data_IF_115495782818
#
_entry.id   IF_115495782818
#
_cell.length_a   1.000
_cell.length_b   1.000
_cell.length_c   1.000
_cell.angle_alpha   90.00
_cell.angle_beta   90.00
_cell.angle_gamma   90.00
#
_symmetry.space_group_name_H-M   'P 1'
#
loop_
_entity.id
_entity.type
_entity.pdbx_description
1 polymer ?
#
# COMPACT_ATOMS: atom_id res chain seq x y z
N UNK A 1 17.37 13.59 -2.48
CA UNK A 1 16.39 12.96 -2.41
C UNK A 1 15.63 13.93 -1.33
N UNK A 2 14.25 13.92 -1.93
CA UNK A 2 13.29 15.13 -0.80
C UNK A 2 12.96 13.93 0.39
N UNK A 3 12.77 15.29 1.53
CA UNK A 3 12.26 14.17 2.65
C UNK A 3 11.07 15.07 2.82
N UNK A 4 9.64 14.38 3.61
CA UNK A 4 8.85 14.74 4.46
C UNK A 4 9.39 14.90 5.91
N UNK A 5 9.15 15.41 6.93
CA UNK A 5 8.63 15.70 7.81
C UNK A 5 7.47 15.36 8.65
N UNK A 6 6.98 14.06 9.29
CA UNK A 6 5.79 13.56 9.74
C UNK A 6 6.01 14.15 11.27
N UNK A 7 4.91 14.83 11.55
CA UNK A 7 5.16 15.51 13.30
C UNK A 7 4.90 13.52 13.79
N UNK A 8 5.21 14.06 15.53
CA UNK A 8 5.22 13.60 16.71
C UNK A 8 3.38 13.78 16.80
N UNK A 9 2.97 12.33 17.17
CA UNK A 9 1.36 12.62 17.27
C UNK A 9 0.30 11.35 17.04
N UNK A 10 -0.33 11.45 17.71
CA UNK A 10 -1.19 10.05 17.59
C UNK A 10 -2.26 10.48 16.66
N UNK A 11 -2.87 8.99 15.75
CA UNK A 11 -3.03 8.69 14.54
C UNK A 11 -4.29 8.10 14.48
N UNK A 12 -4.69 8.22 13.91
CA UNK A 12 -6.38 6.96 13.61
C UNK A 12 -5.70 6.28 12.33
N UNK A 13 -5.30 5.40 12.17
CA UNK A 13 -5.29 4.53 11.23
C UNK A 13 -6.11 3.64 10.95
N UNK A 14 -5.77 2.74 9.65
CA UNK A 14 -6.22 1.21 9.15
C UNK A 14 -7.91 1.97 8.56
N UNK A 15 -8.23 0.62 8.03
CA UNK A 15 -9.52 0.62 7.33
C UNK A 15 -11.23 0.93 8.57
N UNK A 16 -11.60 2.31 8.48
CA UNK A 16 -12.50 2.34 9.21
C UNK A 16 -13.78 3.58 8.01
N UNK A 17 -13.75 3.01 6.72
CA UNK A 17 -14.52 4.15 6.24
C UNK A 17 -15.73 3.63 5.75
N UNK A 18 -16.84 4.52 5.84
CA UNK A 18 -18.14 4.07 5.69
C UNK A 18 -18.48 4.72 4.12
N UNK A 19 -18.54 3.38 3.32
CA UNK A 19 -19.00 3.37 2.17
C UNK A 19 -20.16 3.92 1.94
N UNK A 20 -20.56 4.45 0.66
CA UNK A 20 -22.14 4.55 0.19
C UNK A 20 -22.45 3.47 0.36
N UNK A 21 -23.99 3.40 0.47
CA UNK A 21 -24.96 2.08 -0.37
C UNK A 21 -24.26 1.33 -1.48
N UNK A 22 -24.41 2.09 -2.50
CA UNK A 22 -23.80 1.54 -3.57
C UNK A 22 -22.83 1.46 -4.07
N UNK A 23 -21.52 1.67 -3.17
CA UNK A 23 -20.35 1.29 -3.31
C UNK A 23 -20.19 0.33 -2.41
N UNK A 24 -20.99 -0.49 -1.33
CA UNK A 24 -21.15 -1.21 -0.46
C UNK A 24 -21.92 -2.75 -1.44
N UNK A 25 -22.62 -2.46 -1.97
CA UNK A 25 -23.47 -3.22 -3.24
C UNK A 25 -22.27 -3.64 -4.51
N UNK A 26 -21.55 -2.69 -4.78
CA UNK A 26 -20.57 -2.74 -5.49
C UNK A 26 -19.72 -4.18 -5.09
N UNK A 27 -18.86 -3.93 -3.93
CA UNK A 27 -17.94 -4.46 -2.86
C UNK A 27 -18.79 -5.91 -3.04
N UNK A 28 -19.75 -6.11 -2.37
CA UNK A 28 -20.42 -7.19 -2.15
C UNK A 28 -20.90 -8.04 -3.54
N UNK A 29 -20.65 -7.22 -4.55
CA UNK A 29 -20.79 -8.36 -6.14
C UNK A 29 -19.56 -8.98 -6.14
N UNK A 30 -18.58 -7.97 -6.40
CA UNK A 30 -17.09 -7.97 -6.23
C UNK A 30 -16.65 -9.47 -5.36
N UNK A 31 -16.96 -9.26 -4.47
CA UNK A 31 -16.91 -10.68 -3.39
C UNK A 31 -17.64 -11.96 -3.53
N UNK A 32 -19.05 -11.72 -3.97
CA UNK A 32 -19.75 -13.04 -4.07
C UNK A 32 -19.33 -13.59 -5.68
N UNK A 33 -18.28 -12.79 -6.46
CA UNK A 33 -17.67 -13.79 -7.28
C UNK A 33 -16.62 -14.34 -7.03
N UNK A 34 -15.88 -14.21 -6.22
CA UNK A 34 -14.96 -14.99 -5.59
C UNK A 34 -15.26 -16.07 -4.21
N UNK A 35 -16.45 -16.15 -4.18
CA UNK A 35 -17.40 -16.91 -3.00
C UNK A 35 -17.47 -16.18 -1.62
N UNK A 36 -16.55 -15.37 -1.39
CA UNK A 36 -15.85 -14.36 -0.28
C UNK A 36 -17.12 -13.42 0.12
N UNK A 37 -17.14 -13.02 1.67
CA UNK A 37 -18.08 -11.88 1.90
C UNK A 37 -17.28 -10.91 2.06
N UNK A 38 -17.79 -10.01 2.10
CA UNK A 38 -17.60 -8.38 2.11
C UNK A 38 -16.56 -8.17 3.72
N UNK A 39 -16.85 -8.65 4.48
CA UNK A 39 -16.03 -8.78 6.10
C UNK A 39 -14.71 -9.41 5.48
N UNK A 40 -14.96 -11.06 5.04
CA UNK A 40 -13.52 -11.26 4.75
C UNK A 40 -12.78 -10.66 3.75
N UNK A 41 -12.92 -9.87 2.73
CA UNK A 41 -12.69 -8.91 2.04
C UNK A 41 -11.77 -7.93 2.27
N UNK A 42 -12.81 -7.38 3.63
CA UNK A 42 -12.21 -6.11 4.80
C UNK A 42 -10.74 -6.38 4.94
N UNK A 43 -11.14 -7.64 5.79
CA UNK A 43 -9.93 -8.48 6.91
C UNK A 43 -8.63 -8.32 6.50
N UNK A 44 -8.76 -9.35 5.16
CA UNK A 44 -8.02 -9.59 4.53
C UNK A 44 -7.30 -8.59 2.95
N UNK A 45 -7.60 -7.81 2.88
CA UNK A 45 -6.79 -6.77 2.00
C UNK A 45 -6.90 -5.64 2.73
N UNK A 46 -7.37 -5.10 3.99
CA UNK A 46 -6.67 -3.91 4.68
C UNK A 46 -6.69 -4.00 6.01
N UNK A 47 -5.98 -3.05 6.44
CA UNK A 47 -4.88 -3.06 7.66
C UNK A 47 -6.40 -2.37 8.66
N UNK A 48 -6.53 -3.25 9.74
CA UNK A 48 -7.59 -3.11 10.80
C UNK A 48 -7.51 -1.67 11.40
N UNK A 49 -8.61 -0.39 11.80
CA UNK A 49 -8.78 0.22 12.17
C UNK A 49 -8.19 0.50 13.48
N UNK A 50 -7.12 1.23 14.13
CA UNK A 50 -6.19 1.26 14.94
C UNK A 50 -5.71 2.67 15.98
N UNK A 51 -5.64 3.27 17.04
CA UNK A 51 -5.00 4.26 17.04
C UNK A 51 -3.42 3.96 17.77
N UNK A 52 -2.50 4.75 17.26
CA UNK A 52 -1.05 4.62 16.96
C UNK A 52 -0.42 5.69 17.82
N UNK A 53 0.16 5.75 18.49
CA UNK A 53 1.24 7.08 18.87
C UNK A 53 2.65 6.98 18.02
N UNK A 54 3.05 7.88 17.40
CA UNK A 54 4.00 7.92 16.21
C UNK A 54 5.14 9.28 17.19
N UNK A 55 6.31 9.10 17.28
CA UNK A 55 7.52 10.15 17.29
C UNK A 55 7.18 10.46 15.47
N UNK A 56 8.29 11.82 16.00
CA UNK A 56 8.44 12.21 14.35
C UNK A 56 9.37 11.31 13.56
N UNK A 57 9.38 11.50 12.79
CA UNK A 57 10.08 10.94 11.61
C UNK A 57 10.29 11.29 10.37
N UNK A 58 11.98 11.16 9.18
CA UNK A 58 11.37 11.62 8.02
C UNK A 58 10.93 10.66 7.31
N UNK A 59 10.61 10.79 6.02
CA UNK A 59 10.00 9.83 4.78
C UNK A 59 10.72 10.62 3.80
N UNK A 60 11.08 10.18 3.24
CA UNK A 60 11.28 10.23 1.78
C UNK A 60 9.89 10.62 0.52
N UNK A 61 9.91 11.77 -0.02
CA UNK A 61 8.27 12.30 -0.39
C UNK A 61 8.37 11.90 -1.85
N UNK A 62 9.33 11.20 -2.62
CA UNK A 62 9.66 10.26 -3.90
C UNK A 62 10.12 8.68 -2.97
N UNK A 63 9.32 8.08 -3.80
CA UNK A 63 9.64 6.41 -3.42
C UNK A 63 11.03 6.27 -4.43
N UNK A 64 11.62 5.09 -4.19
CA UNK A 64 12.58 4.29 -4.90
C UNK A 64 12.08 3.13 -5.72
N UNK A 65 11.70 2.89 -7.03
CA UNK A 65 12.10 1.98 -7.38
C UNK A 65 12.70 1.10 -7.99
N UNK A 66 12.80 -0.54 -7.86
CA UNK A 66 14.10 -1.09 -7.92
C UNK A 66 14.95 -1.39 -7.36
N UNK A 67 14.09 -1.60 -5.72
CA UNK A 67 14.73 -1.78 -4.60
C UNK A 67 15.79 -2.99 -4.78
N UNK A 68 15.37 -4.17 -5.42
CA UNK A 68 16.14 -4.96 -6.08
C UNK A 68 17.29 -5.09 -6.59
N UNK A 69 17.14 -4.10 -7.28
CA UNK A 69 18.78 -4.12 -7.69
C UNK A 69 20.16 -4.03 -6.97
N UNK A 70 19.36 -3.14 -6.15
CA UNK A 70 20.68 -3.07 -4.64
C UNK A 70 20.58 -4.34 -3.82
N UNK A 71 19.69 -5.22 -4.03
CA UNK A 71 19.80 -6.49 -3.53
C UNK A 71 20.71 -7.53 -4.00
N UNK A 72 21.88 -8.47 -3.42
CA UNK A 72 22.72 -9.58 -3.79
C UNK A 72 21.80 -10.32 -4.42
N UNK A 73 21.95 -11.08 -5.58
CA UNK A 73 21.62 -12.40 -6.26
C UNK A 73 21.60 -13.60 -5.32
N UNK A 74 22.29 -13.73 -4.38
CA UNK A 74 22.37 -14.76 -3.70
C UNK A 74 21.20 -14.60 -2.24
N UNK A 75 20.98 -13.28 -2.28
CA UNK A 75 20.10 -12.81 -0.77
C UNK A 75 18.94 -13.00 -1.78
N UNK A 76 18.13 -12.65 -2.50
CA UNK A 76 17.06 -12.88 -3.44
C UNK A 76 16.42 -13.97 -3.55
N UNK A 77 17.31 -15.25 -3.32
CA UNK A 77 16.88 -16.84 -2.97
C UNK A 77 16.05 -16.92 -1.66
N UNK A 78 16.73 -16.15 -0.33
CA UNK A 78 15.82 -16.23 0.57
C UNK A 78 14.59 -15.63 1.60
N UNK A 79 14.52 -14.59 -0.29
CA UNK A 79 13.16 -13.19 -0.15
C UNK A 79 11.91 -14.33 -0.25
N UNK A 80 11.54 -15.49 0.68
CA UNK A 80 10.45 -16.25 0.48
C UNK A 80 9.17 -16.25 1.06
N UNK A 81 9.36 -14.73 1.91
CA UNK A 81 8.05 -14.32 2.87
C UNK A 81 8.09 -12.74 3.17
N UNK A 82 7.06 -12.21 3.58
CA UNK A 82 7.49 -10.99 4.24
C UNK A 82 8.07 -10.83 5.40
N UNK A 83 8.79 -11.26 5.91
CA UNK A 83 9.77 -10.78 6.95
C UNK A 83 11.27 -11.25 6.89
N UNK A 84 11.36 -12.26 5.73
CA UNK A 84 12.71 -12.45 4.70
C UNK A 84 13.18 -11.60 3.86
N UNK A 85 12.19 -10.90 3.11
CA UNK A 85 11.97 -9.67 1.97
C UNK A 85 12.06 -8.57 2.78
N UNK A 86 11.50 -7.89 3.54
CA UNK A 86 11.74 -7.10 4.82
C UNK A 86 12.96 -7.02 5.79
N UNK A 87 14.24 -8.02 6.17
CA UNK A 87 14.73 -8.31 6.34
C UNK A 87 15.86 -7.62 5.27
N UNK A 88 15.99 -8.42 4.31
CA UNK A 88 16.87 -8.17 3.32
C UNK A 88 17.15 -6.99 2.94
N UNK A 89 15.89 -6.27 2.46
CA UNK A 89 15.82 -4.92 2.17
C UNK A 89 15.84 -3.93 3.10
N UNK A 90 15.74 -3.77 4.76
CA UNK A 90 15.90 -2.91 4.97
C UNK A 90 17.74 -3.16 5.74
N UNK A 91 18.29 -4.56 5.68
CA UNK A 91 19.60 -4.61 5.45
C UNK A 91 20.50 -3.51 4.60
N UNK A 92 19.77 -3.60 3.07
CA UNK A 92 20.65 -3.09 2.00
C UNK A 92 19.97 -1.16 2.30
N UNK A 93 19.14 -1.00 2.75
CA UNK A 93 18.42 0.97 3.27
C UNK A 93 19.26 0.92 4.14
N UNK A 94 19.50 0.21 5.40
CA UNK A 94 20.42 0.55 6.39
C UNK A 94 21.76 0.76 5.98
N UNK A 95 22.41 0.33 5.23
CA UNK A 95 23.71 0.76 5.09
C UNK A 95 23.68 2.43 4.02
N UNK A 96 22.91 2.79 3.74
CA UNK A 96 22.73 3.99 3.88
C UNK A 96 21.92 5.20 4.49
N UNK A 97 21.81 4.90 5.88
CA UNK A 97 21.07 5.74 6.67
C UNK A 97 19.29 5.64 6.69
N UNK A 98 19.34 4.60 5.93
CA UNK A 98 17.64 4.78 5.60
C UNK A 98 16.74 2.97 6.26
N UNK A 99 15.40 2.92 6.47
CA UNK A 99 14.64 1.71 6.61
C UNK A 99 13.41 2.05 6.01
N UNK A 100 13.02 0.38 5.62
CA UNK A 100 11.56 0.29 5.31
C UNK A 100 10.92 0.87 6.44
N UNK A 101 9.55 1.76 5.88
CA UNK A 101 8.91 2.19 6.79
C UNK A 101 8.09 1.62 7.68
N UNK A 102 7.75 1.83 8.44
CA UNK A 102 6.22 0.64 9.40
C UNK A 102 4.52 0.86 8.45
N UNK A 103 3.94 0.13 8.77
CA UNK A 103 2.79 0.38 7.80
C UNK A 103 2.10 1.61 8.83
N UNK A 104 2.19 2.05 10.06
CA UNK A 104 2.08 2.74 10.50
C UNK A 104 2.77 4.07 10.35
N UNK A 105 3.77 4.63 9.99
CA UNK A 105 4.64 5.65 9.30
C UNK A 105 3.73 5.59 8.21
N UNK A 106 3.89 4.70 7.29
CA UNK A 106 3.26 5.02 5.76
C UNK A 106 1.66 5.30 5.53
N UNK A 107 0.79 5.05 6.62
CA UNK A 107 -0.68 5.21 6.63
C UNK A 107 -0.71 6.65 7.53
N UNK A 108 -0.06 7.22 8.02
CA UNK A 108 0.34 8.18 8.80
C UNK A 108 1.18 9.66 7.63
N UNK A 109 2.15 9.19 7.24
CA UNK A 109 2.75 9.50 5.97
C UNK A 109 1.90 10.20 4.76
N UNK A 110 0.42 8.97 4.41
CA UNK A 110 -0.04 8.99 3.69
C UNK A 110 -1.18 9.96 3.62
N UNK A 111 -1.66 10.28 5.22
CA UNK A 111 -2.43 11.87 5.80
C UNK A 111 -3.84 11.02 6.24
N UNK A 112 -4.18 9.72 6.34
CA UNK A 112 -5.06 8.77 6.88
C UNK A 112 -6.40 8.76 6.44
N UNK A 113 -6.60 9.59 5.97
CA UNK A 113 -7.73 9.19 4.59
C UNK A 113 -8.05 7.89 3.56
N UNK A 114 -9.10 8.03 2.85
CA UNK A 114 -9.42 6.66 2.25
C UNK A 114 -8.30 6.59 0.85
N UNK A 115 -7.69 7.65 0.29
CA UNK A 115 -7.08 7.87 -0.60
C UNK A 115 -5.84 8.80 -0.14
N UNK A 116 -5.23 9.28 -1.32
CA UNK A 116 -4.17 9.93 -1.35
C UNK A 116 -4.78 11.69 -1.39
N UNK A 117 -5.89 12.06 -2.21
CA UNK A 117 -6.92 12.93 -2.50
C UNK A 117 -8.11 13.57 -1.88
N UNK A 118 -8.07 12.51 -0.60
CA UNK A 118 -9.23 12.28 0.11
C UNK A 118 -10.64 11.08 0.39
N UNK A 119 -11.15 11.52 0.89
CA UNK A 119 -12.21 10.48 0.94
C UNK A 119 -13.29 9.87 -0.30
N UNK A 120 -13.39 10.15 -1.26
CA UNK A 120 -14.41 10.79 -2.87
C UNK A 120 -13.43 8.90 -3.34
N UNK A 121 -14.54 7.98 -3.52
CA UNK A 121 -14.58 7.25 -4.34
C UNK A 121 -14.55 7.90 -5.94
N UNK A 122 -13.87 7.55 -7.26
CA UNK A 122 -14.10 8.06 -7.89
C UNK A 122 -15.16 7.40 -9.01
N UNK A 123 -16.10 7.92 -9.93
CA UNK A 123 -16.74 6.70 -10.26
C UNK A 123 -15.84 5.97 -11.44
N UNK A 124 -16.22 4.70 -11.87
CA UNK A 124 -15.86 4.34 -12.98
C UNK A 124 -14.46 3.53 -12.65
N UNK A 125 -13.82 3.37 -13.57
CA UNK A 125 -12.24 2.51 -13.53
C UNK A 125 -10.98 3.41 -13.14
N UNK A 126 -10.10 3.06 -12.67
CA UNK A 126 -8.86 3.89 -12.23
C UNK A 126 -7.82 4.08 -13.69
N UNK A 127 -8.19 3.39 -14.58
CA UNK A 127 -7.39 3.45 -15.91
C UNK A 127 -7.34 4.57 -16.72
N UNK A 128 -8.50 5.77 -16.23
CA UNK A 128 -8.45 6.85 -16.50
C UNK A 128 -8.08 8.40 -16.44
N UNK A 129 -8.08 8.23 -14.70
CA UNK A 129 -8.31 9.77 -13.95
C UNK A 129 -6.62 9.50 -13.22
N UNK A 130 -6.12 10.76 -13.58
CA UNK A 130 -4.89 10.96 -13.29
C UNK A 130 -4.72 11.72 -11.58
N UNK A 131 -6.05 11.03 -10.71
CA UNK A 131 -6.33 11.80 -9.49
C UNK A 131 -5.09 11.27 -8.31
N UNK A 132 -4.53 9.86 -8.53
CA UNK A 132 -3.88 9.69 -7.89
C UNK A 132 -2.19 9.61 -8.35
N UNK A 133 -2.08 10.82 -9.38
CA UNK A 133 -0.59 10.87 -9.58
C UNK A 133 -0.47 12.34 -8.57
N UNK A 134 -1.41 13.09 -7.96
CA UNK A 134 -1.18 13.87 -6.86
C UNK A 134 -0.25 13.62 -5.97
N UNK A 135 0.43 15.33 -5.24
CA UNK A 135 0.50 14.69 -3.93
C UNK A 135 -0.32 14.96 -2.53
N UNK A 136 0.28 14.02 -2.01
CA UNK A 136 -0.97 13.75 -0.89
C UNK A 136 -0.76 15.04 0.07
N UNK A 137 -1.77 15.41 1.07
CA UNK A 137 -1.87 16.22 2.40
C UNK A 137 -0.78 16.55 2.87
N UNK A 138 0.21 15.46 3.06
CA UNK A 138 1.96 15.19 3.84
C UNK A 138 2.98 15.42 2.82
N UNK A 139 2.95 15.87 1.54
CA UNK A 139 3.59 15.73 0.54
C UNK A 139 4.88 14.67 -0.04
N UNK A 140 3.95 13.85 0.33
CA UNK A 140 4.47 12.17 -0.51
C UNK A 140 3.70 11.81 -1.65
N UNK A 141 4.55 11.64 -2.79
CA UNK A 141 3.70 11.46 -4.22
C UNK A 141 3.92 10.03 -4.40
N UNK A 142 2.79 9.49 -4.50
CA UNK A 142 2.49 8.08 -4.67
C UNK A 142 2.70 7.93 -6.06
N UNK A 143 3.89 7.53 -7.30
CA UNK A 143 3.87 6.88 -8.19
C UNK A 143 2.21 6.30 -7.76
N UNK A 144 1.44 5.84 -9.45
CA UNK A 144 0.97 4.64 -9.39
C UNK A 144 -0.41 4.43 -10.02
N UNK A 145 -0.28 3.56 -11.37
CA UNK A 145 -1.58 3.05 -11.64
C UNK A 145 -1.67 1.95 -10.58
N UNK A 146 -2.76 1.18 -11.01
CA UNK A 146 -3.58 0.56 -10.02
C UNK A 146 -2.57 -1.27 -10.00
N UNK A 147 -1.85 -0.99 -10.84
CA UNK A 147 -0.71 -2.04 -10.44
C UNK A 147 -0.06 -2.31 -9.39
N UNK A 148 1.00 -1.00 -9.07
CA UNK A 148 1.48 -1.01 -8.51
C UNK A 148 1.89 -0.69 -6.93
N UNK A 149 2.88 -0.89 -6.24
CA UNK A 149 2.68 -1.74 -5.16
C UNK A 149 3.52 -0.05 -4.03
N UNK A 150 3.65 -0.52 -3.03
CA UNK A 150 4.01 0.07 -2.03
C UNK A 150 4.60 -1.00 -0.58
N UNK A 151 5.94 -1.12 -0.71
CA UNK A 151 6.31 -2.16 0.42
C UNK A 151 6.85 -1.47 1.39
N UNK A 152 6.20 -1.92 2.62
CA UNK A 152 6.51 -1.67 3.70
C UNK A 152 7.43 -2.70 4.47
N UNK A 153 7.59 -2.71 5.55
CA UNK A 153 7.83 -3.52 7.00
C UNK A 153 7.03 -4.34 7.14
N UNK A 154 7.01 -5.40 6.37
CA UNK A 154 6.00 -6.68 6.60
C UNK A 154 4.34 -6.63 6.00
N UNK A 155 4.66 -5.98 4.69
CA UNK A 155 3.46 -5.87 3.61
C UNK A 155 3.64 -5.36 2.56
N UNK A 156 3.07 -5.83 1.71
CA UNK A 156 2.79 -4.61 0.25
C UNK A 156 1.68 -3.77 0.47
N UNK A 157 1.89 -3.08 0.32
CA UNK A 157 0.48 -2.04 0.72
C UNK A 157 0.15 -0.94 -1.02
N UNK A 158 -1.33 -0.96 -1.11
CA UNK A 158 -1.74 -0.57 -2.25
C UNK A 158 -1.74 -1.76 -3.23
N UNK A 159 -2.16 -1.27 -4.29
CA UNK A 159 -2.06 -2.02 -5.65
C UNK A 159 -2.97 -3.17 -5.97
N UNK A 160 -2.63 -4.07 -6.97
CA UNK A 160 -3.60 -4.85 -7.58
C UNK A 160 -5.43 -4.64 -7.99
N UNK A 161 -5.91 -3.63 -7.62
CA UNK A 161 -6.49 -3.04 -8.31
C UNK A 161 -6.32 -3.48 -9.94
N UNK A 162 -5.84 -3.40 -10.52
CA UNK A 162 -5.49 -3.48 -11.59
C UNK A 162 -5.35 -5.15 -12.15
N UNK A 163 -5.29 -5.82 -11.45
CA UNK A 163 -5.58 -7.04 -11.43
C UNK A 163 -7.04 -7.87 -11.43
N UNK A 164 -7.72 -7.11 -9.86
CA UNK A 164 -9.26 -7.10 -9.55
C UNK A 164 -9.85 -6.64 -10.57
N UNK A 165 -9.33 -5.31 -11.01
CA UNK A 165 -10.23 -4.77 -12.76
C UNK A 165 -10.20 -5.58 -13.61
N UNK A 166 -9.11 -6.13 -14.01
CA UNK A 166 -8.77 -7.50 -15.37
C UNK A 166 -10.27 -8.49 -14.86
N UNK A 167 -10.01 -9.08 -13.84
CA UNK A 167 -11.46 -10.29 -13.36
C UNK A 167 -12.78 -10.31 -13.33
N UNK A 168 -12.93 -9.13 -13.82
CA UNK A 168 -13.96 -8.24 -13.66
C UNK A 168 -15.08 -8.02 -12.61
N UNK A 169 -14.15 -7.26 -11.53
CA UNK A 169 -14.60 -6.71 -10.62
C UNK A 169 -15.52 -5.38 -10.56
N UNK A 170 -16.48 -5.34 -9.67
CA UNK A 170 -17.85 -4.32 -9.51
C UNK A 170 -16.68 -2.69 -9.36
N UNK A 171 -17.47 -1.71 -9.65
CA UNK A 171 -17.19 -0.48 -8.76
C UNK A 171 -17.15 -0.52 -7.69
N UNK A 172 -16.77 -0.51 -6.39
CA UNK A 172 -15.45 0.47 -6.29
C UNK A 172 -14.43 -0.54 -5.96
N UNK A 173 -13.94 -1.93 -5.93
CA UNK A 173 -13.48 -2.43 -5.25
C UNK A 173 -12.00 -2.61 -5.99
N UNK A 174 -12.08 -2.27 -7.03
CA UNK A 174 -9.76 -1.78 -7.81
C UNK A 174 -9.70 -0.46 -7.07
N UNK A 175 -10.86 0.56 -6.70
CA UNK A 175 -10.36 2.07 -6.36
C UNK A 175 -9.66 1.19 -5.00
N UNK A 176 -10.98 1.03 -4.30
CA UNK A 176 -10.21 0.88 -2.86
C UNK A 176 -8.83 0.10 -2.15
N UNK A 177 -8.30 -0.65 -3.65
CA UNK A 177 -7.17 -1.37 -3.18
C UNK A 177 -5.91 -0.32 -3.63
N UNK A 178 -6.55 0.74 -4.12
CA UNK A 178 -5.63 1.87 -3.98
C UNK A 178 -5.79 2.52 -2.75
N UNK A 179 -6.34 2.48 -1.93
CA UNK A 179 -6.09 2.95 -0.31
C UNK A 179 -4.76 2.62 0.39
N UNK A 180 -3.92 3.70 1.22
CA UNK A 180 -2.91 3.40 1.60
C UNK A 180 -3.37 2.27 3.03
N UNK A 181 -4.55 2.19 3.53
CA UNK A 181 -4.77 1.02 4.06
C UNK A 181 -5.05 -0.35 3.55
N UNK A 182 -5.25 -0.46 2.40
CA UNK A 182 -4.91 -2.15 1.45
C UNK A 182 -3.66 -2.36 1.70
N UNK A 183 -3.42 -3.84 1.44
CA UNK A 183 -2.49 -5.26 1.90
C UNK A 183 -3.11 -5.97 0.75
N UNK A 184 -1.59 -6.87 0.32
CA UNK A 184 -1.75 -8.04 -0.51
C UNK A 184 -2.02 -9.42 0.10
N UNK A 185 -3.01 -9.73 0.48
CA UNK A 185 -3.11 -11.09 1.11
C UNK A 185 -1.68 -11.96 0.72
N UNK A 186 -1.42 -12.07 2.16
CA UNK A 186 -0.02 -12.81 1.99
C UNK A 186 -0.26 -14.29 1.49
N UNK A 187 -1.12 -15.04 1.29
CA UNK A 187 -1.55 -16.12 0.23
C UNK A 187 -1.30 -16.32 -1.05
N UNK A 188 -1.63 -14.74 -1.39
CA UNK A 188 -1.26 -14.34 -2.88
C UNK A 188 0.18 -13.97 -3.27
N UNK A 189 1.44 -13.47 -2.38
CA UNK A 189 2.18 -13.61 -2.06
C UNK A 189 3.14 -14.59 -2.18
N UNK A 190 2.74 -15.65 -2.00
CA UNK A 190 3.83 -17.14 -1.31
C UNK A 190 4.14 -17.75 -3.29
N UNK A 191 2.99 -17.55 -4.00
CA UNK A 191 3.33 -18.01 -5.30
C UNK A 191 3.82 -17.01 -6.48
N UNK A 192 4.52 -15.66 -5.90
CA UNK A 192 4.84 -14.71 -6.70
C UNK A 192 5.47 -13.28 -6.24
N UNK A 193 5.73 -13.70 -5.34
CA UNK A 193 6.55 -12.55 -4.72
C UNK A 193 7.66 -11.73 -5.56
N UNK A 194 8.37 -12.32 -6.19
CA UNK A 194 9.34 -11.79 -7.22
C UNK A 194 8.37 -10.91 -7.99
N UNK A 195 7.30 -11.19 -8.86
CA UNK A 195 6.93 -10.18 -9.71
C UNK A 195 5.83 -9.07 -9.33
N UNK A 196 5.61 -9.12 -7.35
CA UNK A 196 5.40 -8.05 -6.24
C UNK A 196 6.84 -7.31 -6.22
N UNK A 197 7.99 -7.37 -6.05
CA UNK A 197 9.31 -6.79 -5.16
C UNK A 197 9.33 -5.81 -6.74
N UNK A 198 9.26 -6.66 -8.02
CA UNK A 198 9.95 -6.01 -9.51
C UNK A 198 9.14 -4.75 -9.51
N UNK A 199 7.96 -5.01 -9.24
CA UNK A 199 6.92 -3.33 -9.57
C UNK A 199 6.74 -2.86 -7.81
N UNK A 200 7.12 -3.35 -6.68
CA UNK A 200 7.25 -2.36 -5.51
C UNK A 200 7.90 -0.89 -5.84
N UNK A 201 7.71 -0.14 -5.08
CA UNK A 201 8.15 1.06 -4.85
C UNK A 201 8.63 1.52 -3.34
N UNK A 202 9.56 1.83 -2.65
CA UNK A 202 9.62 2.40 -1.28
C UNK A 202 9.56 3.68 -1.04
N UNK A 203 9.28 4.32 -0.17
CA UNK A 203 9.34 5.11 0.39
C UNK A 203 10.10 5.12 1.58
N UNK A 204 11.37 5.17 1.85
CA UNK A 204 12.68 5.01 3.06
C UNK A 204 12.41 5.88 4.40
N UNK A 205 12.38 5.53 5.18
CA UNK A 205 12.02 6.25 6.58
C UNK A 205 13.56 6.23 7.00
N UNK A 206 13.74 7.38 7.22
CA UNK A 206 15.45 7.82 7.96
C UNK A 206 15.20 6.92 9.28
N UNK A 207 16.78 6.60 9.37
CA UNK A 207 17.08 6.11 10.62
C UNK A 207 16.99 7.00 11.66
#
# INVERSE_FOLDING_TARGET
MRTVLIPAGTYHLGWRFDLSSEAQDGVDRTVASFGQSRQQFLSECFSPERVVVLDAFEIQAEPIKHILDFVPVQDRQRMVDYASMSEIIDNVLRSTGWRLPTEDEFEAAAGGTLFLWGDEVPLGKPRRENLHRGRGPNGLTLPHWDYQKELVNGAFKMGDGGCLGCSGASWPSTWLLMSPTSRVPANIINENWITFLEEAWVHPVRI
#
